data_IF_510338674020
#
_entry.id   IF_510338674020
#
_cell.length_a   1.000
_cell.length_b   1.000
_cell.length_c   1.000
_cell.angle_alpha   90.00
_cell.angle_beta   90.00
_cell.angle_gamma   90.00
#
_symmetry.space_group_name_H-M   'P 1'
#
loop_
_entity.id
_entity.type
_entity.pdbx_description
1 polymer ?
#
# COMPACT_ATOMS: atom_id res chain seq x y z
N UNK A 1 28.04 -26.14 37.87
CA UNK A 1 28.10 -24.59 37.43
C UNK A 1 27.32 -24.91 36.10
N UNK A 2 26.01 -24.09 35.87
CA UNK A 2 25.15 -24.63 34.69
C UNK A 2 25.61 -23.99 33.27
N UNK A 3 26.14 -24.74 32.26
CA UNK A 3 26.08 -24.13 30.94
C UNK A 3 25.25 -24.06 29.76
N UNK A 4 24.06 -23.12 30.37
CA UNK A 4 22.98 -22.90 29.26
C UNK A 4 22.41 -21.72 29.30
N UNK A 5 22.99 -20.99 28.47
CA UNK A 5 22.10 -19.13 28.19
C UNK A 5 23.27 -18.46 27.43
N UNK A 6 22.82 -18.31 25.71
CA UNK A 6 21.32 -17.97 25.65
C UNK A 6 21.51 -18.31 24.65
N UNK A 7 20.33 -18.49 24.04
CA UNK A 7 19.62 -19.28 23.24
C UNK A 7 18.28 -17.95 23.22
N UNK A 8 18.67 -17.07 22.40
CA UNK A 8 17.83 -16.18 22.24
C UNK A 8 16.27 -16.79 21.09
N UNK A 9 15.51 -16.92 22.38
CA UNK A 9 14.22 -17.71 21.79
C UNK A 9 13.45 -16.27 20.95
N UNK A 10 13.53 -16.55 19.88
CA UNK A 10 12.96 -15.38 18.35
C UNK A 10 11.35 -15.86 19.13
N UNK A 11 11.07 -14.86 19.51
CA UNK A 11 9.16 -15.14 19.69
C UNK A 11 9.02 -15.49 18.47
N UNK A 12 8.13 -16.81 18.47
CA UNK A 12 7.32 -17.29 17.92
C UNK A 12 6.34 -16.13 17.75
N UNK A 13 6.29 -15.21 16.28
CA UNK A 13 5.34 -14.42 16.26
C UNK A 13 4.38 -15.42 15.96
N UNK A 14 3.38 -15.35 17.17
CA UNK A 14 1.95 -16.28 16.55
C UNK A 14 1.38 -15.58 15.04
N UNK A 15 0.99 -16.66 14.00
CA UNK A 15 0.35 -15.98 12.99
C UNK A 15 -0.81 -14.61 13.46
N UNK A 16 -0.47 -13.42 12.98
CA UNK A 16 -1.46 -12.52 13.82
C UNK A 16 -2.41 -12.86 12.58
N UNK A 17 -3.20 -12.73 12.98
CA UNK A 17 -4.81 -13.70 12.02
C UNK A 17 -4.87 -11.88 11.12
N UNK A 18 -4.97 -12.44 9.97
CA UNK A 18 -4.75 -11.13 8.78
C UNK A 18 -5.49 -10.10 9.65
N UNK A 19 -5.11 -8.64 8.59
CA UNK A 19 -6.46 -7.73 9.37
C UNK A 19 -7.85 -8.12 9.12
N UNK A 20 -8.44 -8.09 9.38
CA UNK A 20 -9.90 -8.14 8.89
C UNK A 20 -10.63 -7.05 7.96
N UNK A 21 -10.82 -7.43 6.84
CA UNK A 21 -11.20 -6.17 6.01
C UNK A 21 -12.76 -6.69 5.99
N UNK A 22 -13.34 -5.73 6.20
CA UNK A 22 -15.02 -5.13 6.55
C UNK A 22 -15.38 -4.14 5.47
N UNK A 23 -15.61 -4.03 3.83
CA UNK A 23 -15.59 -3.13 2.74
C UNK A 23 -17.20 -2.09 3.65
N UNK A 24 -18.17 -2.59 4.53
CA UNK A 24 -19.04 -1.97 5.05
C UNK A 24 -18.61 -1.10 6.91
N UNK A 25 -17.49 -1.33 7.33
CA UNK A 25 -16.96 -0.84 8.33
C UNK A 25 -16.96 0.61 8.46
N UNK A 26 -17.69 0.99 9.46
CA UNK A 26 -18.22 2.16 9.82
C UNK A 26 -17.10 3.16 10.47
N UNK A 27 -17.01 4.29 9.54
CA UNK A 27 -15.63 5.21 10.09
C UNK A 27 -15.90 6.12 11.16
N UNK A 28 -15.51 6.19 12.26
CA UNK A 28 -15.44 7.94 12.98
C UNK A 28 -14.89 8.74 12.12
N UNK A 29 -15.07 10.01 13.08
CA UNK A 29 -15.34 11.48 12.06
C UNK A 29 -13.35 11.22 12.11
N UNK A 30 -12.74 10.69 13.56
CA UNK A 30 -11.18 11.29 13.53
C UNK A 30 -10.75 10.46 12.50
N UNK A 31 -11.04 9.49 11.90
CA UNK A 31 -10.89 8.35 11.30
C UNK A 31 -11.23 9.23 9.66
N UNK A 32 -12.18 9.71 9.56
CA UNK A 32 -12.87 10.61 8.14
C UNK A 32 -11.68 11.49 7.97
N UNK A 33 -11.12 12.34 9.33
CA UNK A 33 -10.58 13.59 9.03
C UNK A 33 -8.75 12.68 8.55
N UNK A 34 -8.36 11.62 9.40
CA UNK A 34 -7.31 10.76 8.52
C UNK A 34 -7.72 10.42 7.09
N UNK A 35 -8.27 10.23 6.93
CA UNK A 35 -8.82 9.42 5.79
C UNK A 35 -8.30 10.84 4.57
N UNK A 36 -9.47 12.02 4.64
CA UNK A 36 -9.20 12.98 4.18
C UNK A 36 -7.74 13.93 3.96
N UNK A 37 -6.58 13.65 5.05
CA UNK A 37 -5.61 14.31 5.31
C UNK A 37 -4.90 13.40 4.24
N UNK A 38 -4.64 12.34 4.20
CA UNK A 38 -3.93 11.42 3.51
C UNK A 38 -4.26 11.43 1.96
N UNK A 39 -5.89 11.57 1.39
CA UNK A 39 -5.84 11.63 0.43
C UNK A 39 -5.87 13.45 -0.23
N UNK A 40 -6.13 13.76 0.40
CA UNK A 40 -5.52 15.65 0.07
C UNK A 40 -4.08 15.76 0.09
N UNK A 41 -3.23 14.74 0.57
CA UNK A 41 -1.83 14.70 0.27
C UNK A 41 -1.47 14.06 -1.33
N UNK A 42 -2.31 12.96 -1.76
CA UNK A 42 -1.99 11.88 -2.66
C UNK A 42 -2.68 12.59 -4.00
N UNK A 43 -3.88 13.32 -3.56
CA UNK A 43 -4.82 13.72 -5.27
C UNK A 43 -4.01 15.05 -5.70
N UNK A 44 -3.27 15.51 -5.19
CA UNK A 44 -2.14 16.82 -6.40
C UNK A 44 -1.35 15.98 -6.82
N UNK A 45 -0.99 14.65 -6.64
CA UNK A 45 0.31 14.16 -7.09
C UNK A 45 -0.52 13.03 -8.46
N UNK A 46 -1.89 12.35 -8.39
CA UNK A 46 -2.38 11.72 -9.26
C UNK A 46 -2.96 12.74 -10.03
N UNK A 47 -3.24 13.93 -10.31
CA UNK A 47 -3.55 14.97 -10.82
C UNK A 47 -2.44 15.02 -11.91
N UNK A 48 -1.35 15.53 -11.50
CA UNK A 48 -0.10 15.57 -12.36
C UNK A 48 0.67 14.80 -12.86
N UNK A 49 -0.49 12.97 -12.84
CA UNK A 49 0.22 11.92 -13.71
C UNK A 49 -1.40 12.08 -14.62
N UNK A 50 -1.97 12.35 -14.20
CA UNK A 50 -3.52 12.58 -15.21
C UNK A 50 -3.20 13.80 -16.25
N UNK A 51 -2.59 14.89 -15.46
CA UNK A 51 -1.98 15.86 -16.35
C UNK A 51 -1.02 15.55 -17.88
N UNK A 52 -0.56 14.76 -17.44
CA UNK A 52 0.59 13.89 -18.16
C UNK A 52 0.25 12.67 -19.06
N UNK A 53 -1.19 12.17 -18.72
CA UNK A 53 -1.62 10.77 -19.20
C UNK A 53 -3.65 11.05 -19.83
N UNK A 54 -3.53 12.35 -20.46
CA UNK A 54 -4.97 12.64 -21.04
C UNK A 54 -6.28 12.87 -19.61
N UNK A 55 -5.66 13.00 -18.75
CA UNK A 55 -6.67 13.08 -17.64
C UNK A 55 -7.00 12.07 -16.94
N UNK A 56 -6.63 10.88 -17.30
CA UNK A 56 -6.84 9.66 -16.42
C UNK A 56 -5.48 8.94 -15.20
N UNK A 57 -6.06 8.58 -13.99
CA UNK A 57 -4.94 8.17 -13.16
C UNK A 57 -4.62 6.76 -13.88
N UNK A 58 -3.23 6.60 -13.41
CA UNK A 58 -3.01 5.44 -13.85
C UNK A 58 -3.90 4.14 -13.27
N UNK A 59 -4.67 3.34 -13.96
CA UNK A 59 -4.84 2.23 -13.19
C UNK A 59 -4.59 1.46 -12.39
N UNK A 60 -4.80 1.37 -11.16
CA UNK A 60 -4.57 -0.09 -10.11
C UNK A 60 -4.51 -1.34 -10.46
N UNK A 61 -6.20 -1.50 -11.68
CA UNK A 61 -6.38 -2.86 -12.01
C UNK A 61 -6.04 -2.59 -13.78
N UNK A 62 -4.73 -2.97 -14.23
CA UNK A 62 -4.13 -2.71 -15.38
C UNK A 62 -5.26 -3.92 -16.36
N UNK A 63 -6.14 -5.00 -15.82
CA UNK A 63 -6.72 -5.82 -16.72
C UNK A 63 -7.43 -6.98 -15.91
N UNK A 64 -7.20 -7.87 -16.90
CA UNK A 64 -7.61 -9.23 -16.40
C UNK A 64 -6.70 -10.27 -17.25
N UNK A 65 -6.69 -11.43 -16.00
CA UNK A 65 -5.33 -12.74 -16.59
C UNK A 65 -6.59 -13.62 -17.60
N UNK A 66 -5.76 -14.40 -18.22
CA UNK A 66 -6.82 -15.63 -18.59
C UNK A 66 -8.22 -16.34 -17.85
N UNK A 67 -7.72 -16.25 -16.75
CA UNK A 67 -8.18 -16.87 -15.85
C UNK A 67 -9.36 -15.63 -14.74
N UNK A 68 -9.27 -14.69 -15.68
CA UNK A 68 -10.53 -13.69 -15.39
C UNK A 68 -10.23 -13.20 -14.04
N UNK A 69 -8.88 -13.20 -13.51
CA UNK A 69 -8.47 -12.64 -12.08
C UNK A 69 -7.81 -11.03 -12.51
N UNK A 70 -8.11 -10.34 -11.89
CA UNK A 70 -7.28 -9.33 -12.05
C UNK A 70 -5.68 -8.84 -11.81
N UNK A 71 -5.69 -8.43 -12.68
CA UNK A 71 -4.26 -8.06 -13.06
C UNK A 71 -3.64 -6.69 -11.81
N UNK A 72 -3.34 -6.36 -11.05
CA UNK A 72 -3.34 -5.04 -10.37
C UNK A 72 -1.81 -4.48 -10.06
N UNK A 73 -1.68 -3.31 -10.27
CA UNK A 73 -0.73 -2.78 -10.54
C UNK A 73 0.70 -2.93 -9.02
N UNK A 74 1.35 -4.36 -9.09
CA UNK A 74 1.70 -4.20 -8.02
C UNK A 74 2.55 -2.91 -6.93
N UNK A 75 3.85 -2.15 -7.84
CA UNK A 75 4.11 -1.13 -7.27
C UNK A 75 3.29 -0.28 -6.87
N UNK A 76 1.96 0.45 -7.49
CA UNK A 76 1.27 1.75 -7.05
C UNK A 76 0.18 1.00 -5.95
N UNK A 77 0.11 -0.51 -5.80
CA UNK A 77 -0.53 -0.84 -5.10
C UNK A 77 0.75 -0.82 -3.40
N UNK A 78 1.51 -0.96 -3.83
CA UNK A 78 2.87 -0.94 -2.62
C UNK A 78 2.90 0.20 -2.30
N UNK A 79 2.85 1.15 -3.17
CA UNK A 79 3.22 2.90 -3.08
C UNK A 79 2.09 3.51 -2.26
N UNK A 80 0.72 3.43 -2.40
CA UNK A 80 0.04 4.00 -1.99
C UNK A 80 -0.74 3.20 -0.05
N UNK A 81 -0.28 2.00 -0.22
CA UNK A 81 0.06 0.94 1.09
C UNK A 81 1.19 1.40 1.93
N UNK A 82 2.26 1.26 1.62
CA UNK A 82 3.12 2.38 2.24
C UNK A 82 3.01 4.08 2.71
N UNK A 83 2.63 4.71 1.47
CA UNK A 83 2.76 5.56 2.35
C UNK A 83 1.05 5.93 3.00
N UNK A 84 0.46 4.90 3.57
CA UNK A 84 -0.77 5.29 4.43
C UNK A 84 -0.26 4.84 5.79
N UNK A 85 0.58 3.19 5.67
CA UNK A 85 1.28 3.08 6.83
C UNK A 85 2.06 3.59 7.38
N UNK A 86 3.00 4.61 6.62
CA UNK A 86 4.05 5.74 7.38
C UNK A 86 2.55 7.35 7.77
N UNK A 87 1.85 6.99 7.17
CA UNK A 87 1.07 8.06 7.90
C UNK A 87 0.28 7.81 8.60
N UNK A 88 -0.11 6.65 9.14
CA UNK A 88 -0.50 6.18 10.27
C UNK A 88 0.33 6.50 11.29
N UNK A 89 1.85 5.63 11.23
CA UNK A 89 2.49 5.91 12.14
C UNK A 89 3.00 7.25 12.39
N UNK A 90 2.88 8.29 11.56
CA UNK A 90 3.19 9.76 12.15
C UNK A 90 2.59 10.62 12.64
N UNK A 91 1.03 9.98 12.75
CA UNK A 91 0.08 10.36 13.96
C UNK A 91 0.10 9.16 14.69
N UNK A 92 0.33 8.52 14.98
CA UNK A 92 0.23 7.82 16.11
C UNK A 92 -0.60 6.77 15.86
N UNK A 93 -1.01 6.29 14.84
CA UNK A 93 -2.13 5.49 14.56
C UNK A 93 -1.62 3.44 14.40
N UNK A 94 -2.16 2.98 14.36
CA UNK A 94 -2.18 1.71 13.62
C UNK A 94 -2.59 1.64 12.07
N UNK A 95 -1.78 1.17 11.76
CA UNK A 95 -2.12 0.43 10.13
C UNK A 95 -3.34 -0.10 10.16
N UNK A 96 -4.54 0.30 9.55
CA UNK A 96 -5.77 -0.22 9.60
C UNK A 96 -6.32 -0.94 7.99
N UNK A 97 -6.50 -1.80 7.68
CA UNK A 97 -7.03 -2.18 5.96
C UNK A 97 -7.83 -1.92 5.42
N UNK A 98 -9.20 -1.41 6.50
CA UNK A 98 -10.08 -1.16 6.20
C UNK A 98 -9.90 0.87 5.74
N UNK A 99 -9.27 1.16 6.48
CA UNK A 99 -8.82 2.58 6.14
C UNK A 99 -8.25 2.64 4.73
N UNK A 100 -7.08 1.55 4.74
CA UNK A 100 -6.42 1.59 3.06
C UNK A 100 -7.21 1.25 2.10
N UNK A 101 -8.26 0.44 2.23
CA UNK A 101 -9.61 0.13 1.24
C UNK A 101 -10.12 1.45 0.89
N UNK A 102 -10.35 2.33 2.41
CA UNK A 102 -11.11 3.63 1.55
C UNK A 102 -10.64 4.60 0.92
N UNK A 103 -9.09 4.21 1.30
CA UNK A 103 -8.29 5.19 0.36
C UNK A 103 -8.25 4.97 -1.21
N UNK A 104 -8.24 3.23 -1.36
CA UNK A 104 -8.13 2.83 -2.71
C UNK A 104 -9.78 3.20 -3.13
N UNK A 105 -10.54 3.23 -2.67
CA UNK A 105 -12.04 3.27 -2.90
C UNK A 105 -12.23 4.79 -3.28
N UNK A 106 -11.76 5.59 -2.70
CA UNK A 106 -11.62 7.53 -3.18
C UNK A 106 -11.00 7.50 -4.38
N UNK A 107 -9.75 6.83 -4.96
CA UNK A 107 -9.19 7.40 -6.24
C UNK A 107 -9.47 6.34 -7.47
N UNK A 108 -10.28 4.92 -7.38
CA UNK A 108 -10.29 3.92 -7.94
C UNK A 108 -11.58 3.23 -7.70
N UNK A 109 -12.57 2.84 -8.42
CA UNK A 109 -13.87 2.08 -8.25
C UNK A 109 -13.82 1.25 -7.27
N UNK A 110 -14.98 1.15 -5.97
CA UNK A 110 -14.67 0.19 -5.30
C UNK A 110 -14.24 -1.62 -5.64
N UNK A 111 -14.79 -2.13 -6.94
CA UNK A 111 -14.17 -3.53 -7.57
C UNK A 111 -12.68 -3.07 -6.94
N UNK A 112 -12.05 -2.75 -7.78
CA UNK A 112 -10.94 -2.29 -7.86
C UNK A 112 -9.67 -2.22 -6.48
N UNK A 113 -10.82 -1.48 -5.92
CA UNK A 113 -10.48 -1.38 -4.51
C UNK A 113 -10.25 -3.01 -3.63
N UNK A 114 -11.04 -3.48 -4.03
CA UNK A 114 -10.86 -4.95 -3.60
C UNK A 114 -10.30 -5.43 -3.92
N UNK A 115 -9.87 -5.99 -5.29
CA UNK A 115 -8.62 -6.51 -5.73
C UNK A 115 -7.36 -6.07 -5.78
N UNK A 116 -7.35 -4.59 -4.99
CA UNK A 116 -6.03 -4.22 -4.36
C UNK A 116 -5.92 -4.58 -2.90
N UNK A 117 -6.96 -4.89 -2.43
CA UNK A 117 -6.63 -5.00 -0.93
C UNK A 117 -6.38 -6.53 -1.29
N UNK A 118 -7.36 -7.20 -1.61
CA UNK A 118 -6.88 -8.90 -1.51
C UNK A 118 -5.26 -8.77 -2.02
N UNK A 119 -4.82 -7.92 -3.22
CA UNK A 119 -3.51 -8.03 -3.20
C UNK A 119 -2.47 -7.87 -2.38
N UNK A 120 -2.93 -6.59 -1.44
CA UNK A 120 -2.15 -6.24 -0.52
C UNK A 120 -1.45 -7.65 0.43
N UNK A 121 -2.86 -7.95 0.61
CA UNK A 121 -2.77 -9.59 1.61
C UNK A 121 -1.81 -10.68 1.39
N UNK A 122 -2.26 -11.60 0.17
CA UNK A 122 -1.57 -12.27 -0.49
C UNK A 122 0.02 -11.92 -0.52
N UNK A 123 0.43 -10.55 -0.87
CA UNK A 123 1.97 -9.93 -1.28
C UNK A 123 2.42 -9.93 0.12
N UNK A 124 1.93 -9.08 1.09
CA UNK A 124 2.17 -9.30 2.77
C UNK A 124 2.58 -10.82 3.52
N UNK A 125 1.67 -11.69 2.92
CA UNK A 125 1.77 -13.15 3.23
C UNK A 125 3.00 -13.71 2.66
N UNK A 126 2.57 -13.39 1.51
CA UNK A 126 3.84 -14.23 0.88
C UNK A 126 5.02 -13.51 0.90
N UNK A 127 5.35 -12.35 0.78
CA UNK A 127 6.84 -11.48 1.69
C UNK A 127 7.32 -11.94 2.85
N UNK A 128 6.75 -12.53 3.96
CA UNK A 128 6.69 -12.77 5.11
C UNK A 128 7.30 -14.20 5.26
N UNK A 129 6.72 -15.21 4.61
CA UNK A 129 6.65 -16.59 4.62
C UNK A 129 7.60 -16.96 3.25
N UNK A 130 8.03 -16.91 2.04
CA UNK A 130 8.92 -17.25 1.07
C UNK A 130 9.08 -16.75 0.51
N UNK A 131 10.51 -15.69 0.24
CA UNK A 131 10.97 -14.99 -0.37
C UNK A 131 11.25 -15.44 -1.72
N UNK A 132 11.34 -16.88 -2.13
CA UNK A 132 11.33 -17.16 -3.35
C UNK A 132 9.61 -17.09 -3.99
N UNK A 133 9.09 -17.70 -3.57
CA UNK A 133 7.43 -17.58 -4.15
C UNK A 133 7.69 -15.99 -4.26
N UNK A 134 7.79 -15.29 -3.44
CA UNK A 134 7.58 -13.74 -3.32
C UNK A 134 8.36 -13.14 -4.67
N UNK A 135 9.43 -13.49 -5.17
CA UNK A 135 10.12 -12.91 -6.04
C UNK A 135 9.34 -13.56 -7.43
N UNK A 136 8.92 -14.88 -7.74
CA UNK A 136 8.38 -15.28 -9.08
C UNK A 136 6.98 -14.52 -8.80
N UNK A 137 6.32 -14.46 -8.10
CA UNK A 137 4.65 -13.49 -8.54
C UNK A 137 5.28 -11.95 -8.55
N UNK A 138 6.48 -11.61 -8.52
CA UNK A 138 6.88 -10.18 -8.49
C UNK A 138 6.53 -9.56 -7.04
N UNK A 139 6.66 -9.50 -6.17
CA UNK A 139 5.73 -8.97 -4.73
C UNK A 139 7.14 -8.07 -4.90
N UNK A 140 8.42 -8.12 -5.24
CA UNK A 140 9.40 -7.46 -4.90
C UNK A 140 8.88 -5.85 -5.70
N UNK A 141 8.06 -5.70 -6.92
CA UNK A 141 8.01 -4.09 -6.82
C UNK A 141 6.92 -3.73 -5.84
N UNK A 142 6.05 -4.69 -5.44
CA UNK A 142 4.88 -4.07 -4.14
C UNK A 142 5.60 -3.55 -3.36
N UNK A 143 7.02 -4.63 -2.53
CA UNK A 143 7.40 -4.34 -1.25
C UNK A 143 8.44 -2.89 -2.15
N UNK A 144 9.17 -2.47 -3.18
CA UNK A 144 9.51 -1.43 -3.64
C UNK A 144 8.24 -0.49 -3.87
N UNK A 145 7.31 -0.28 -4.33
CA UNK A 145 6.02 0.45 -3.97
C UNK A 145 6.59 0.89 -2.14
N UNK A 146 6.19 -0.23 -1.19
CA UNK A 146 5.96 0.51 -0.12
C UNK A 146 7.07 1.21 0.34
N UNK A 147 8.40 1.18 -0.24
CA UNK A 147 9.53 1.79 0.46
C UNK A 147 8.84 3.27 0.22
N UNK A 148 8.91 3.34 -1.50
CA UNK A 148 8.82 4.39 -1.84
C UNK A 148 7.84 5.45 -1.25
N UNK A 149 6.95 4.76 -1.07
CA UNK A 149 5.32 5.37 -0.43
C UNK A 149 5.69 5.77 0.73
N UNK A 150 6.82 5.16 1.68
CA UNK A 150 6.61 5.48 3.40
C UNK A 150 7.50 6.29 3.37
N UNK A 151 8.82 6.64 2.31
CA UNK A 151 9.80 7.40 2.25
C UNK A 151 8.88 8.82 1.94
N UNK A 152 8.44 8.95 0.75
CA UNK A 152 7.75 9.79 0.31
C UNK A 152 6.85 10.48 1.19
N UNK A 153 6.28 9.65 2.27
CA UNK A 153 5.27 10.73 3.31
C UNK A 153 5.97 11.50 4.39
N UNK A 154 7.39 11.11 4.61
CA UNK A 154 8.49 11.32 5.22
C UNK A 154 9.03 12.47 4.28
N UNK A 155 9.42 12.65 3.46
CA UNK A 155 10.23 13.78 2.70
C UNK A 155 8.96 15.08 2.78
N UNK A 156 7.87 14.29 2.10
CA UNK A 156 6.54 15.09 2.43
C UNK A 156 6.09 16.00 3.41
N UNK A 157 6.19 15.58 4.67
CA UNK A 157 6.04 15.78 5.85
C UNK A 157 7.38 16.70 6.26
N UNK A 158 8.35 16.63 6.00
CA UNK A 158 9.70 17.26 6.18
C UNK A 158 9.41 18.51 4.97
N UNK A 159 8.83 18.50 4.28
CA UNK A 159 8.67 19.55 3.14
C UNK A 159 9.75 19.73 2.21
N UNK A 160 10.37 18.55 1.87
CA UNK A 160 11.38 17.89 1.05
C UNK A 160 11.05 17.90 -0.13
N UNK A 161 9.91 17.69 -0.44
CA UNK A 161 8.73 17.46 -1.87
C UNK A 161 7.49 17.87 -2.06
N UNK A 162 7.24 18.53 -2.84
CA UNK A 162 5.84 18.56 -2.90
C UNK A 162 4.81 18.01 -3.44
N UNK A 163 5.54 17.08 -4.36
CA UNK A 163 4.87 16.18 -5.12
C UNK A 163 5.11 14.59 -5.39
N UNK A 164 4.81 13.75 -4.24
CA UNK A 164 5.59 12.37 -4.05
C UNK A 164 5.69 11.52 -5.19
N UNK A 165 4.36 11.02 -6.04
CA UNK A 165 4.46 10.23 -6.83
C UNK A 165 5.44 10.96 -8.36
N UNK A 166 5.48 11.41 -8.57
CA UNK A 166 6.78 11.83 -9.34
C UNK A 166 7.84 10.64 -9.47
N UNK A 167 7.45 9.64 -8.62
CA UNK A 167 8.29 8.33 -8.76
C UNK A 167 7.76 7.14 -9.39
N UNK A 168 6.70 7.42 -9.64
CA UNK A 168 5.47 6.14 -9.82
C UNK A 168 6.36 6.33 -11.96
N UNK A 169 6.34 7.05 -12.88
CA UNK A 169 6.77 7.43 -13.82
C UNK A 169 7.95 6.44 -14.00
N UNK A 170 9.01 6.53 -13.14
CA UNK A 170 10.51 5.89 -13.59
C UNK A 170 9.74 4.41 -13.80
N UNK A 171 9.24 4.10 -12.98
CA UNK A 171 9.09 2.53 -12.77
C UNK A 171 7.78 1.57 -13.43
N UNK A 172 6.81 2.21 -13.39
CA UNK A 172 5.51 2.00 -13.80
C UNK A 172 5.43 1.39 -15.68
N UNK A 173 6.45 1.49 -16.26
CA UNK A 173 6.22 1.68 -17.98
C UNK A 173 5.24 2.21 -18.24
N UNK A 174 4.42 3.16 -17.76
CA UNK A 174 2.98 3.94 -18.63
C UNK A 174 4.22 5.11 -19.31
N UNK A 175 4.73 5.44 -20.47
CA UNK A 175 4.46 6.03 -21.46
C UNK A 175 3.63 5.84 -22.44
#
# INVERSE_FOLDING_TARGET
>A
MNLFGFLKKRKKVEPNTPPHFDPNTIIDPETERFISAVCSTLSPQFFLLRSQNDGVPPPIVRGRNRDKQAIVDLWLAGYISGYCDAFSQLCGRKFDINVLYIIYAAFYEKADAVEAIHTYHIARLTLASDKEAAHILGFDEFEEGMLAGGNNVMDWHHKEIERPLGIYKKYSNYR
#
